data_IF_650302960746
#
_entry.id   IF_650302960746
#
_cell.length_a   1.000
_cell.length_b   1.000
_cell.length_c   1.000
_cell.angle_alpha   90.00
_cell.angle_beta   90.00
_cell.angle_gamma   90.00
#
_symmetry.space_group_name_H-M   'P 1'
#
loop_
_entity.id
_entity.type
_entity.pdbx_description
1 polymer ?
#
# COMPACT_ATOMS: atom_id res chain seq x y z
N UNK A 1 12.23 29.60 -14.17
CA UNK A 1 12.35 28.72 -13.44
C UNK A 1 11.14 28.08 -12.65
N UNK A 2 10.30 27.28 -13.32
CA UNK A 2 9.04 26.69 -11.99
C UNK A 2 8.64 26.78 -11.25
N UNK A 3 7.89 27.38 -10.49
CA UNK A 3 7.23 27.01 -8.96
C UNK A 3 7.28 25.61 -8.68
N UNK A 4 6.58 24.53 -9.60
CA UNK A 4 7.05 23.23 -9.05
C UNK A 4 8.35 22.30 -9.08
N UNK A 5 9.59 23.07 -9.54
CA UNK A 5 10.70 22.52 -9.25
C UNK A 5 11.07 23.55 -7.86
N UNK A 6 10.61 24.14 -7.49
CA UNK A 6 11.32 24.72 -6.26
C UNK A 6 10.55 23.81 -4.94
N UNK A 7 9.48 23.47 -5.40
CA UNK A 7 8.56 22.70 -4.39
C UNK A 7 9.13 21.36 -3.93
N UNK A 8 10.27 20.80 -4.70
CA UNK A 8 10.85 19.32 -4.35
C UNK A 8 12.11 19.77 -3.56
N UNK A 9 12.54 20.99 -3.62
CA UNK A 9 13.95 21.10 -2.49
C UNK A 9 13.65 21.41 -1.10
N UNK A 10 13.78 20.46 -0.59
CA UNK A 10 13.71 20.47 1.26
C UNK A 10 14.09 18.81 1.38
N UNK A 11 13.74 18.44 2.95
CA UNK A 11 13.95 17.24 3.44
C UNK A 11 13.06 16.41 2.72
N UNK A 12 13.75 15.12 2.58
CA UNK A 12 12.95 14.25 1.88
C UNK A 12 11.40 13.72 2.25
N UNK A 13 11.31 14.08 3.43
CA UNK A 13 9.90 13.75 3.87
C UNK A 13 8.83 15.41 3.57
N UNK A 14 9.38 16.37 3.28
CA UNK A 14 8.75 17.55 2.69
C UNK A 14 8.11 17.65 1.69
N UNK A 15 9.31 16.51 0.77
CA UNK A 15 8.93 16.52 -1.16
C UNK A 15 7.84 16.06 -0.88
N UNK A 16 6.99 16.92 -1.78
CA UNK A 16 5.40 16.58 -2.29
C UNK A 16 5.20 15.09 -2.97
N UNK A 17 6.02 15.18 -3.71
CA UNK A 17 6.18 13.58 -4.48
C UNK A 17 6.63 12.28 -3.58
N UNK A 18 7.46 12.49 -2.44
CA UNK A 18 7.47 11.36 -1.74
C UNK A 18 6.32 11.24 -0.02
N UNK A 19 5.81 12.37 -0.16
CA UNK A 19 4.56 12.69 0.92
C UNK A 19 3.75 12.23 0.20
N UNK A 20 3.54 12.02 -1.05
CA UNK A 20 2.16 11.70 -1.95
C UNK A 20 2.21 9.95 -1.97
N UNK A 21 3.71 9.58 -2.25
CA UNK A 21 4.33 7.81 -1.88
C UNK A 21 3.38 7.38 -0.73
N UNK A 22 4.59 8.06 0.44
CA UNK A 22 3.56 7.54 1.60
C UNK A 22 2.32 7.55 1.74
N UNK A 23 1.45 8.67 1.57
CA UNK A 23 -0.09 8.70 1.75
C UNK A 23 -0.69 7.67 0.54
N UNK A 24 -0.71 7.47 -0.25
CA UNK A 24 -0.60 6.30 -1.06
C UNK A 24 -0.09 5.30 -0.26
N UNK A 25 0.82 4.83 -0.33
CA UNK A 25 1.27 3.13 0.36
C UNK A 25 0.42 2.71 1.68
N UNK A 26 0.28 4.01 2.55
CA UNK A 26 -0.90 3.79 3.46
C UNK A 26 -2.45 3.36 3.20
N UNK A 27 -2.74 4.14 2.13
CA UNK A 27 -3.80 4.21 1.42
C UNK A 27 -4.31 2.79 1.24
N UNK A 28 -3.40 2.05 0.52
CA UNK A 28 -3.64 1.02 0.19
C UNK A 28 -3.41 -0.30 1.06
N UNK A 29 -2.59 0.45 2.17
CA UNK A 29 -2.50 -0.71 3.01
C UNK A 29 -3.69 -0.75 4.08
N UNK A 30 -4.10 0.31 4.28
CA UNK A 30 -5.74 0.47 4.95
C UNK A 30 -7.04 -0.01 4.72
N UNK A 31 -7.21 0.57 3.05
CA UNK A 31 -8.11 -0.06 2.71
C UNK A 31 -8.09 -1.74 2.53
N UNK A 32 -7.32 -2.75 2.34
CA UNK A 32 -6.70 -3.96 2.45
C UNK A 32 -7.16 -4.08 3.66
N UNK A 33 -6.55 -4.02 4.69
CA UNK A 33 -7.02 -4.46 6.18
C UNK A 33 -8.43 -4.13 6.20
N UNK A 34 -8.88 -2.73 5.90
CA UNK A 34 -10.43 -2.56 6.10
C UNK A 34 -11.18 -3.83 5.52
N UNK A 35 -10.90 -3.60 4.25
CA UNK A 35 -11.70 -4.63 3.78
C UNK A 35 -11.63 -6.55 4.25
N UNK A 36 -10.51 -6.58 4.35
CA UNK A 36 -10.05 -7.50 4.99
C UNK A 36 -10.57 -8.08 6.16
N UNK A 37 -10.76 -7.26 7.04
CA UNK A 37 -11.57 -7.29 8.73
C UNK A 37 -12.66 -7.56 8.79
N UNK A 38 -13.43 -6.46 7.66
CA UNK A 38 -15.04 -6.69 7.33
C UNK A 38 -15.27 -7.37 7.09
N UNK A 39 -14.98 -8.27 5.83
CA UNK A 39 -15.43 -9.43 5.45
C UNK A 39 -15.11 -10.74 6.77
N UNK A 40 -14.22 -10.60 7.48
CA UNK A 40 -14.58 -11.70 8.72
C UNK A 40 -15.34 -11.10 9.57
N UNK A 41 -15.64 -9.91 10.19
CA UNK A 41 -17.64 -9.14 10.82
C UNK A 41 -18.33 -9.79 10.23
N UNK A 42 -18.68 -10.01 8.81
CA UNK A 42 -19.81 -9.95 7.67
C UNK A 42 -20.10 -11.27 7.57
N UNK A 43 -19.08 -12.37 7.83
CA UNK A 43 -19.43 -13.77 7.52
C UNK A 43 -18.16 -14.24 8.16
N UNK A 44 -18.82 -14.50 9.78
CA UNK A 44 -17.64 -15.36 10.06
C UNK A 44 -17.57 -16.97 10.31
N UNK A 45 -17.12 -17.46 10.09
CA UNK A 45 -16.31 -18.81 10.06
C UNK A 45 -17.14 -19.40 8.32
N UNK A 46 -16.96 -18.28 7.65
CA UNK A 46 -17.86 -18.83 6.12
C UNK A 46 -16.13 -18.25 5.09
N UNK A 47 -16.09 -19.19 4.35
CA UNK A 47 -14.69 -19.39 3.18
C UNK A 47 -14.79 -17.73 1.86
N UNK A 48 -16.11 -17.51 2.23
CA UNK A 48 -16.21 -15.84 1.76
C UNK A 48 -15.32 -14.92 2.19
N UNK A 49 -15.30 -15.03 3.66
CA UNK A 49 -14.38 -14.36 4.17
C UNK A 49 -12.59 -14.60 3.48
N UNK A 50 -12.26 -15.66 3.58
CA UNK A 50 -11.35 -16.25 2.90
C UNK A 50 -11.23 -15.33 1.81
N UNK A 51 -12.18 -15.52 0.81
CA UNK A 51 -12.20 -15.21 -0.84
C UNK A 51 -11.96 -13.37 -0.80
N UNK A 52 -12.73 -12.93 -0.02
CA UNK A 52 -12.33 -11.74 0.30
C UNK A 52 -10.85 -11.03 0.64
N UNK A 53 -10.32 -11.57 1.66
CA UNK A 53 -9.28 -11.67 1.89
C UNK A 53 -7.59 -11.59 1.00
N UNK A 54 -7.98 -12.97 0.33
CA UNK A 54 -7.14 -13.00 -0.94
C UNK A 54 -7.50 -12.09 -1.71
N UNK A 55 -8.71 -11.84 -2.79
CA UNK A 55 -9.08 -10.60 -3.65
C UNK A 55 -8.51 -9.39 -3.17
N UNK A 56 -8.52 -9.14 -2.17
CA UNK A 56 -7.94 -7.72 -1.44
C UNK A 56 -6.39 -7.62 -1.33
N UNK A 57 -6.18 -8.64 -0.92
CA UNK A 57 -4.09 -8.78 -1.11
C UNK A 57 -3.99 -8.70 -2.31
N UNK A 58 -4.67 -9.34 -3.38
CA UNK A 58 -4.20 -9.19 -4.63
C UNK A 58 -4.50 -8.24 -5.69
N UNK A 59 -5.45 -7.48 -5.61
CA UNK A 59 -5.52 -6.19 -5.58
C UNK A 59 -4.56 -4.97 -5.12
N UNK A 60 -4.42 -5.26 -3.55
CA UNK A 60 -3.39 -3.97 -3.28
C UNK A 60 -1.92 -5.07 -3.55
N UNK A 61 -1.63 -5.67 -3.53
CA UNK A 61 -0.21 -5.91 -4.44
C UNK A 61 0.07 -5.48 -5.85
N UNK A 62 -1.07 -5.38 -6.53
CA UNK A 62 -0.79 -5.10 -7.64
C UNK A 62 -0.86 -3.40 -8.00
N UNK A 63 -1.71 -2.69 -6.70
CA UNK A 63 -1.26 -1.74 -6.51
C UNK A 63 -0.17 -0.94 -5.89
N UNK A 64 0.28 -1.66 -5.12
CA UNK A 64 1.73 -1.16 -4.26
C UNK A 64 2.66 -1.69 -6.09
N UNK A 65 2.61 -2.61 -6.53
CA UNK A 65 3.64 -2.63 -7.68
C UNK A 65 3.33 -1.32 -8.70
N UNK A 66 2.45 -1.04 -8.89
CA UNK A 66 2.00 -0.19 -10.11
C UNK A 66 2.40 1.44 -9.23
N UNK A 67 2.48 1.49 -7.65
CA UNK A 67 3.14 2.97 -7.43
C UNK A 67 5.01 2.39 -7.56
N UNK A 68 5.46 1.52 -7.53
CA UNK A 68 6.52 0.94 -7.52
C UNK A 68 6.98 1.25 -8.99
N UNK A 69 6.19 1.17 -9.95
CA UNK A 69 6.50 0.98 -11.26
C UNK A 69 6.17 2.93 -11.80
N UNK A 70 5.68 3.60 -11.04
CA UNK A 70 5.45 4.92 -11.52
C UNK A 70 6.52 5.75 -10.72
N UNK A 71 7.12 5.58 -9.71
CA UNK A 71 8.52 5.79 -9.16
C UNK A 71 9.56 6.40 -9.89
N UNK A 72 9.63 7.60 -10.60
CA UNK A 72 10.77 8.28 -11.38
C UNK A 72 12.05 8.21 -10.56
N UNK A 73 13.28 7.67 -11.51
CA UNK A 73 14.50 7.71 -10.68
C UNK A 73 15.39 9.47 -10.67
N UNK A 74 16.08 9.25 -9.55
CA UNK A 74 16.26 8.30 -8.85
C UNK A 74 15.19 8.10 -7.76
N UNK A 75 15.00 6.54 -7.54
CA UNK A 75 14.14 6.22 -6.42
C UNK A 75 14.67 6.26 -5.05
N UNK A 76 13.58 7.05 -4.58
CA UNK A 76 13.98 7.55 -2.65
C UNK A 76 13.68 6.67 -1.93
N UNK A 77 15.00 6.18 -1.01
CA UNK A 77 14.64 5.00 -0.13
C UNK A 77 13.41 5.38 0.73
N UNK A 78 12.83 6.38 1.00
CA UNK A 78 11.64 6.37 1.87
C UNK A 78 10.22 6.27 1.39
N UNK A 79 10.25 6.48 -0.09
CA UNK A 79 9.21 6.15 -0.89
C UNK A 79 9.50 4.51 -0.87
N UNK A 80 10.72 3.59 -1.18
CA UNK A 80 10.68 2.45 -1.31
C UNK A 80 10.46 1.73 -0.38
N UNK A 81 10.62 2.50 0.57
CA UNK A 81 10.58 1.93 2.12
C UNK A 81 9.17 2.14 2.64
N UNK A 82 8.39 2.99 2.51
CA UNK A 82 7.09 3.02 2.74
C UNK A 82 5.98 1.94 1.77
N UNK A 83 6.50 1.77 0.45
CA UNK A 83 5.73 0.70 -0.15
C UNK A 83 6.10 -0.50 -0.03
N UNK A 84 7.13 -1.06 0.54
CA UNK A 84 7.93 -2.08 1.39
C UNK A 84 6.94 -2.38 2.12
N UNK A 85 6.97 -1.68 3.38
CA UNK A 85 6.19 -2.13 4.69
C UNK A 85 4.96 -1.85 3.86
N UNK A 86 4.25 -0.75 3.45
CA UNK A 86 2.60 -1.42 3.08
C UNK A 86 2.53 -2.62 2.51
N UNK A 87 3.27 -3.32 1.70
CA UNK A 87 3.44 -4.55 0.97
C UNK A 87 4.10 -5.60 1.82
N UNK A 88 4.41 -6.19 3.03
CA UNK A 88 4.57 -6.93 3.95
C UNK A 88 3.68 -6.70 4.91
N UNK A 89 2.96 -5.50 4.88
CA UNK A 89 1.86 -5.49 6.14
C UNK A 89 0.44 -6.23 5.47
N UNK A 90 0.00 -5.86 4.63
CA UNK A 90 -0.38 -6.98 2.85
C UNK A 90 -0.13 -8.25 2.76
N UNK A 91 0.74 -8.77 3.01
CA UNK A 91 1.04 -10.31 2.54
C UNK A 91 1.05 -10.54 4.02
N UNK A 92 1.45 -10.36 5.18
CA UNK A 92 0.96 -10.59 6.41
C UNK A 92 -0.40 -10.75 6.90
N UNK A 93 -1.64 -9.55 6.69
CA UNK A 93 -2.31 -9.41 6.82
C UNK A 93 -3.18 -10.49 5.85
N UNK A 94 -3.31 -11.00 4.68
CA UNK A 94 -3.24 -12.20 3.82
C UNK A 94 -3.25 -13.48 4.36
N UNK A 95 -1.77 -13.94 5.06
CA UNK A 95 -1.10 -14.88 5.21
C UNK A 95 -2.23 -15.79 5.90
N UNK A 96 -3.32 -15.45 6.84
CA UNK A 96 -4.08 -16.60 7.65
C UNK A 96 -4.94 -17.22 6.56
N UNK A 97 -5.63 -16.16 5.90
CA UNK A 97 -6.89 -17.03 4.44
C UNK A 97 -5.56 -17.42 3.76
N UNK A 98 -4.63 -17.43 3.52
CA UNK A 98 -4.25 -18.56 2.56
C UNK A 98 -3.68 -19.89 3.32
N UNK A 99 -3.37 -19.86 4.68
CA UNK A 99 -3.09 -21.30 5.23
C UNK A 99 -4.45 -22.00 5.64
N UNK A 100 -5.12 -21.01 6.16
CA UNK A 100 -6.62 -21.44 6.45
C UNK A 100 -6.04 -21.45 8.76
#
# INVERSE_FOLDING_TARGET
MSEAKNSEIGEPIDRPSIYRTLLIAFVIWSAHFAISYTGVLVFPDDGIARIIAIGAGLIAIAALLGQVLRLRAPRSPLALGALGLAGAGVIFGTFPAIVG
#
